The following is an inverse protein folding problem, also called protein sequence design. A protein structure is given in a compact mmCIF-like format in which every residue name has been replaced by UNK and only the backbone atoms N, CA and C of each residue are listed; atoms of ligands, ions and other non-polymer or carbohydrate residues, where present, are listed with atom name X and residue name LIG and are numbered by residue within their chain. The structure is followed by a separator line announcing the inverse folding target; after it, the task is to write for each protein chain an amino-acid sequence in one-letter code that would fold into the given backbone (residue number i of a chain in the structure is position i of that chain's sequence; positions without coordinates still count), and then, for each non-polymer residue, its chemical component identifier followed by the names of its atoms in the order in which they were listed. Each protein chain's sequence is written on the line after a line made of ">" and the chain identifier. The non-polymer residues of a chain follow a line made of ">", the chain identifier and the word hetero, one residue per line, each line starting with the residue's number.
data_IF_002144748676
#
_entry.id   IF_002144748676
#
_cell.length_a   1.000
_cell.length_b   1.000
_cell.length_c   1.000
_cell.angle_alpha   90.00
_cell.angle_beta   90.00
_cell.angle_gamma   90.00
#
_symmetry.space_group_name_H-M   'P 1'
#
loop_
_entity.id
_entity.type
_entity.pdbx_description
1 polymer ?
#
# COMPACT_ATOMS: atom_id res chain seq x y z
N UNK A 1 -23.65 -13.12 -6.23
CA UNK A 1 -24.28 -11.64 -6.70
C UNK A 1 -22.93 -11.23 -7.71
N UNK A 2 -23.69 -11.29 -9.00
CA UNK A 2 -23.14 -11.43 -9.85
C UNK A 2 -21.35 -10.62 -10.40
N UNK A 3 -20.26 -10.77 -11.07
CA UNK A 3 -19.09 -10.29 -10.83
C UNK A 3 -19.15 -8.67 -11.41
N UNK A 4 -18.21 -7.91 -10.89
CA UNK A 4 -18.59 -6.47 -11.40
C UNK A 4 -17.45 -5.76 -11.66
N UNK A 5 -17.22 -5.16 -12.03
CA UNK A 5 -16.00 -4.04 -12.76
C UNK A 5 -15.74 -2.86 -11.90
N UNK A 6 -14.21 -2.96 -11.10
CA UNK A 6 -14.12 -2.46 -10.01
C UNK A 6 -13.40 -1.23 -10.20
N UNK A 7 -13.14 -0.02 -10.10
CA UNK A 7 -12.21 0.79 -10.24
C UNK A 7 -11.58 1.34 -8.99
N UNK A 8 -10.41 1.07 -8.59
CA UNK A 8 -10.32 1.84 -7.35
C UNK A 8 -9.05 3.04 -7.72
N UNK A 9 -9.11 3.84 -7.43
CA UNK A 9 -8.58 5.26 -7.85
C UNK A 9 -7.82 5.36 -6.71
N UNK A 10 -5.92 5.48 -6.97
CA UNK A 10 -5.03 5.96 -5.72
C UNK A 10 -4.42 4.58 -5.19
N UNK A 11 -2.86 4.17 -5.54
CA UNK A 11 -2.03 3.63 -4.90
C UNK A 11 -1.64 3.39 -3.65
N UNK A 12 -1.79 3.96 -2.86
CA UNK A 12 -1.55 4.21 -0.98
C UNK A 12 -2.26 3.17 -0.49
N UNK A 13 -1.65 3.22 1.03
CA UNK A 13 -2.23 2.10 1.42
C UNK A 13 -3.73 1.53 1.94
N UNK A 14 -4.50 2.54 1.55
CA UNK A 14 -5.83 2.31 1.66
C UNK A 14 -6.19 1.49 0.06
N UNK A 15 -5.62 2.09 -0.92
CA UNK A 15 -6.13 1.32 -2.19
C UNK A 15 -5.66 -0.13 -2.41
N UNK A 16 -4.42 -0.31 -1.85
CA UNK A 16 -3.72 -1.31 -2.13
C UNK A 16 -4.29 -2.39 -0.82
N UNK A 17 -4.86 -2.15 0.02
CA UNK A 17 -5.44 -2.73 0.78
C UNK A 17 -7.23 -3.12 0.24
N UNK A 18 -7.43 -2.55 -0.51
CA UNK A 18 -8.85 -2.58 -1.15
C UNK A 18 -8.63 -3.65 -1.86
N UNK A 19 -7.78 -3.31 -2.89
CA UNK A 19 -7.15 -4.08 -3.62
C UNK A 19 -7.59 -5.60 -3.80
N UNK A 20 -6.20 -5.65 -2.74
CA UNK A 20 -5.75 -7.13 -2.48
C UNK A 20 -7.60 -7.54 -1.45
N UNK A 21 -8.06 -7.21 -0.92
CA UNK A 21 -8.97 -7.78 -0.36
C UNK A 21 -10.53 -8.08 -1.36
N UNK A 22 -9.79 -7.50 -2.63
CA UNK A 22 -11.38 -7.89 -3.27
C UNK A 22 -10.43 -9.30 -4.48
N UNK A 23 -9.45 -9.58 -4.35
CA UNK A 23 -8.48 -10.70 -5.41
C UNK A 23 -8.74 -11.18 -5.16
N UNK A 24 -10.22 -12.05 -4.40
CA UNK A 24 -10.64 -13.50 -4.33
C UNK A 24 -12.45 -13.49 -4.64
N UNK A 25 -13.04 -12.50 -4.65
CA UNK A 25 -13.91 -11.57 -4.87
C UNK A 25 -14.79 -12.13 -6.06
N UNK A 26 -13.91 -12.63 -6.87
CA UNK A 26 -14.05 -12.72 -8.75
C UNK A 26 -14.90 -11.85 -9.41
N UNK A 27 -14.64 -9.87 -8.98
CA UNK A 27 -14.89 -9.07 -9.46
C UNK A 27 -13.53 -9.11 -10.22
N UNK A 28 -13.86 -8.04 -11.51
CA UNK A 28 -12.51 -7.19 -12.48
C UNK A 28 -12.22 -6.24 -11.64
N UNK A 29 -11.22 -6.11 -11.34
CA UNK A 29 -10.62 -4.87 -10.46
C UNK A 29 -9.54 -4.49 -10.86
N UNK A 30 -9.24 -3.01 -10.99
CA UNK A 30 -8.31 -2.33 -11.62
C UNK A 30 -8.24 -1.21 -10.55
N UNK A 31 -6.70 -1.31 -10.26
CA UNK A 31 -5.97 -0.39 -9.72
C UNK A 31 -5.50 1.13 -10.50
N UNK A 32 -5.33 2.15 -9.95
CA UNK A 32 -5.04 3.50 -11.18
C UNK A 32 -4.34 4.28 -10.16
N UNK A 33 -3.25 4.86 -10.27
CA UNK A 33 -1.92 4.96 -9.65
C UNK A 33 -1.41 6.56 -10.22
N UNK A 34 -1.69 7.56 -9.94
CA UNK A 34 -1.13 8.91 -10.75
C UNK A 34 0.71 8.79 -10.32
N UNK A 35 1.21 8.36 -9.53
CA UNK A 35 2.30 8.33 -9.71
C UNK A 35 2.73 6.95 -10.33
N UNK A 36 4.47 6.78 -10.90
CA UNK A 36 5.34 5.92 -11.22
C UNK A 36 5.81 4.76 -10.11
N UNK A 37 4.90 4.78 -9.18
CA UNK A 37 4.94 4.00 -7.90
C UNK A 37 4.32 3.92 -6.84
N UNK A 38 3.96 2.42 -6.47
CA UNK A 38 2.64 2.51 -5.44
C UNK A 38 3.31 2.81 -3.65
N UNK A 39 2.51 3.04 -3.00
CA UNK A 39 2.56 3.45 -1.57
C UNK A 39 1.98 4.95 -1.23
N UNK A 40 1.75 5.92 -2.25
CA UNK A 40 1.40 6.79 -2.09
C UNK A 40 2.69 7.50 -1.17
N UNK A 41 1.78 8.01 0.45
CA UNK A 41 2.67 8.85 1.65
C UNK A 41 3.42 7.50 2.57
N UNK A 42 3.40 6.52 2.23
CA UNK A 42 4.24 5.25 2.45
C UNK A 42 5.42 5.22 1.42
N UNK A 43 6.75 5.76 1.88
CA UNK A 43 7.40 6.15 1.29
C UNK A 43 9.51 5.83 1.52
N UNK A 44 9.61 4.85 1.39
CA UNK A 44 10.87 4.81 2.16
C UNK A 44 11.92 5.50 0.79
N UNK A 45 12.72 6.37 1.35
CA UNK A 45 13.63 7.18 0.89
C UNK A 45 15.27 6.21 0.96
N UNK A 46 15.82 6.04 -0.23
CA UNK A 46 17.43 5.36 -0.16
C UNK A 46 17.90 6.74 0.10
N UNK A 47 19.07 6.26 0.97
CA UNK A 47 19.68 7.06 1.32
C UNK A 47 21.32 6.84 1.37
N UNK A 48 22.22 7.55 0.58
CA UNK A 48 23.43 6.67 0.73
C UNK A 48 24.73 7.24 1.64
N UNK A 49 25.36 6.51 2.22
CA UNK A 49 26.02 7.03 3.01
C UNK A 49 27.29 5.73 3.88
N UNK A 50 28.84 6.30 3.32
CA UNK A 50 30.35 5.51 3.60
C UNK A 50 29.59 4.03 2.70
N UNK A 51 28.80 4.39 1.69
CA UNK A 51 28.90 2.46 0.84
C UNK A 51 27.45 1.70 1.56
N UNK A 52 26.64 2.47 2.60
CA UNK A 52 25.59 1.69 3.01
C UNK A 52 24.24 2.51 2.53
N UNK A 53 23.34 1.67 1.88
CA UNK A 53 22.25 2.21 1.69
C UNK A 53 21.33 2.05 3.02
N UNK A 54 20.66 3.37 3.14
CA UNK A 54 19.72 3.42 4.60
C UNK A 54 18.53 4.02 3.61
N UNK A 55 17.06 3.02 4.26
CA UNK A 55 16.09 3.49 3.92
C UNK A 55 15.74 4.22 5.22
N UNK A 56 15.16 5.56 4.41
CA UNK A 56 14.51 6.84 5.29
C UNK A 56 13.23 6.92 5.24
N UNK A 57 12.07 6.33 6.12
CA UNK A 57 10.64 6.63 6.21
C UNK A 57 10.44 8.50 6.65
N UNK A 58 10.27 9.13 5.76
CA UNK A 58 9.96 10.43 5.75
C UNK A 58 8.49 10.76 6.62
N UNK A 59 7.12 9.72 6.33
CA UNK A 59 6.16 10.29 6.29
C UNK A 59 5.66 9.24 6.68
N UNK A 60 5.17 8.16 6.92
CA UNK A 60 4.49 7.11 8.01
C UNK A 60 5.44 6.60 8.86
N UNK A 61 6.08 6.92 9.92
CA UNK A 61 7.42 6.89 10.56
C UNK A 61 6.78 6.05 12.14
N UNK A 62 5.64 6.25 12.23
CA UNK A 62 5.16 5.53 13.44
C UNK A 62 3.89 4.28 13.33
N UNK A 63 3.82 3.07 13.56
CA UNK A 63 2.68 1.76 13.97
C UNK A 63 2.64 1.28 14.83
N UNK A 64 2.24 1.47 16.09
CA UNK A 64 2.03 0.35 16.99
C UNK A 64 0.82 -1.27 16.68
N UNK A 65 0.82 -1.93 17.24
CA UNK A 65 0.56 -3.65 16.99
C UNK A 65 -1.16 -3.09 17.41
N UNK A 66 -0.53 -2.59 18.86
CA UNK A 66 -2.23 -2.94 19.85
C UNK A 66 -2.71 -1.93 19.08
N UNK A 67 -2.76 -0.90 18.13
CA UNK A 67 -3.85 0.02 18.06
C UNK A 67 -4.23 0.26 16.77
N UNK A 68 -3.53 -0.96 15.66
CA UNK A 68 -3.60 -0.45 14.22
C UNK A 68 -2.96 -2.03 13.66
N UNK A 69 -3.43 -3.12 14.77
CA UNK A 69 -4.24 -4.41 14.37
C UNK A 69 -4.15 -4.81 12.90
N UNK A 70 -5.23 -4.54 11.73
CA UNK A 70 -5.16 -5.20 10.49
C UNK A 70 -3.75 -5.26 9.84
N UNK A 71 -2.58 -4.00 10.38
CA UNK A 71 -1.45 -3.99 9.47
C UNK A 71 -0.26 -5.18 9.92
N UNK A 72 -0.49 -5.62 11.30
CA UNK A 72 0.38 -6.31 11.73
C UNK A 72 -0.29 -8.31 11.25
N UNK A 73 -1.41 -7.81 10.56
CA UNK A 73 -1.83 -9.56 9.85
C UNK A 73 -2.56 -9.49 8.84
N UNK A 74 -1.42 -8.24 8.02
CA UNK A 74 -1.01 -9.25 6.35
C UNK A 74 -0.26 -9.74 5.85
N UNK A 75 -1.02 -11.24 5.66
CA UNK A 75 0.35 -12.26 5.42
C UNK A 75 0.97 -11.95 4.16
#
# INVERSE_FOLDING_TARGET
>A
MAPKRVAIVGGGSSGLAAFWALKDTGHEVHLFEAASRLGGRTHLFQYEKRGKQIGVDTRLVYFKPSTSRQFASVP
#
